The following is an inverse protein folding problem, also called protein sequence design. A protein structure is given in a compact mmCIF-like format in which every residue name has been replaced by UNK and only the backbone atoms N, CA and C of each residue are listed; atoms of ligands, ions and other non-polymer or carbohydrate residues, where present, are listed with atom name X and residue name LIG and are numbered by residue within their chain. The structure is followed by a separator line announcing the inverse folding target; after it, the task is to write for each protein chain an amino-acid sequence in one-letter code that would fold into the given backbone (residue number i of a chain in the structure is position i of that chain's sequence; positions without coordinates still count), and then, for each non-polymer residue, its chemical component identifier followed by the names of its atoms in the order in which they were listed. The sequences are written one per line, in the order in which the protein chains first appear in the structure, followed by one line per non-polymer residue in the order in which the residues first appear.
data_IF_656988026750
#
_entry.id   IF_656988026750
#
_cell.length_a   1.000
_cell.length_b   1.000
_cell.length_c   1.000
_cell.angle_alpha   90.00
_cell.angle_beta   90.00
_cell.angle_gamma   90.00
#
_symmetry.space_group_name_H-M   'P 1'
#
loop_
_entity.id
_entity.type
_entity.pdbx_description
1 polymer ?
#
# COMPACT_ATOMS: atom_id res chain seq x y z
N UNK A 1 -54.55 -46.72 53.68
CA UNK A 1 -53.48 -47.20 53.74
C UNK A 1 -52.51 -47.69 52.73
N UNK A 2 -51.69 -46.20 52.00
CA UNK A 2 -51.32 -45.16 52.21
C UNK A 2 -49.98 -44.84 53.20
N UNK A 3 -48.95 -45.55 53.15
CA UNK A 3 -47.35 -45.52 53.00
C UNK A 3 -46.74 -45.21 51.77
N UNK A 4 -46.28 -44.54 50.57
CA UNK A 4 -45.55 -43.02 50.63
C UNK A 4 -44.02 -43.14 51.52
N UNK A 5 -43.40 -42.73 50.52
CA UNK A 5 -42.07 -42.19 50.85
C UNK A 5 -41.11 -43.26 51.21
N UNK A 6 -39.41 -43.81 50.86
CA UNK A 6 -38.33 -42.17 50.66
C UNK A 6 -38.07 -42.37 48.92
N UNK A 7 -38.24 -41.35 48.41
CA UNK A 7 -37.40 -41.39 47.42
C UNK A 7 -35.71 -41.47 47.85
N UNK A 8 -34.56 -42.30 47.53
CA UNK A 8 -33.52 -42.38 47.36
C UNK A 8 -32.76 -41.06 46.26
N UNK A 9 -32.66 -40.21 46.27
CA UNK A 9 -32.12 -38.98 45.19
C UNK A 9 -30.14 -39.41 46.50
N UNK A 10 -29.80 -40.18 46.21
CA UNK A 10 -28.42 -40.02 46.44
C UNK A 10 -27.63 -39.42 44.93
N UNK A 11 -27.08 -38.61 45.25
CA UNK A 11 -26.13 -37.48 44.43
C UNK A 11 -25.43 -38.72 43.62
N UNK A 12 -25.31 -39.47 42.84
CA UNK A 12 -24.22 -40.05 41.51
C UNK A 12 -23.80 -38.58 40.90
N UNK A 13 -23.15 -37.81 41.45
CA UNK A 13 -22.20 -36.57 40.78
C UNK A 13 -20.82 -36.77 40.85
N UNK A 14 -20.75 -38.45 39.95
CA UNK A 14 -19.47 -38.84 40.05
C UNK A 14 -18.70 -37.77 39.06
N UNK A 15 -17.87 -36.75 39.07
CA UNK A 15 -17.10 -36.44 38.71
C UNK A 15 -16.96 -36.67 37.61
N UNK A 16 -16.98 -35.25 36.58
CA UNK A 16 -16.25 -35.28 35.05
C UNK A 16 -15.27 -34.78 35.18
N UNK A 17 -14.65 -35.96 35.38
CA UNK A 17 -12.76 -35.51 35.56
C UNK A 17 -12.36 -35.98 34.08
N UNK A 18 -12.22 -34.76 33.69
CA UNK A 18 -11.85 -34.40 32.13
C UNK A 18 -10.35 -34.48 32.87
N UNK A 19 -9.93 -36.16 31.99
CA UNK A 19 -8.50 -36.43 31.64
C UNK A 19 -8.07 -36.10 31.34
N UNK A 20 -6.69 -35.56 32.15
CA UNK A 20 -5.57 -34.32 31.43
C UNK A 20 -5.20 -35.13 30.31
N UNK A 21 -5.31 -34.70 28.75
CA UNK A 21 -5.09 -35.29 27.79
C UNK A 21 -3.68 -36.02 28.09
N UNK A 22 -3.34 -37.19 27.52
CA UNK A 22 -1.47 -38.22 27.94
C UNK A 22 -0.87 -37.08 27.07
N UNK A 23 0.24 -37.08 27.61
CA UNK A 23 1.57 -35.90 27.20
C UNK A 23 1.78 -36.29 25.69
N UNK A 24 1.42 -37.53 25.79
CA UNK A 24 1.74 -38.07 24.14
C UNK A 24 0.74 -37.85 23.33
N UNK A 25 -0.53 -37.57 23.72
CA UNK A 25 -1.40 -37.60 23.09
C UNK A 25 -0.98 -35.75 22.58
N UNK A 26 -1.02 -34.79 23.42
CA UNK A 26 -0.78 -33.35 23.23
C UNK A 26 0.52 -33.49 22.63
N UNK A 27 1.72 -34.28 22.45
CA UNK A 27 2.80 -33.68 20.90
C UNK A 27 2.14 -34.86 20.15
N UNK A 28 1.46 -35.62 19.78
CA UNK A 28 0.94 -36.29 18.82
C UNK A 28 -0.02 -34.99 18.68
N UNK A 29 -1.04 -34.37 18.84
CA UNK A 29 -1.56 -32.78 18.39
C UNK A 29 -0.69 -32.00 18.17
N UNK A 30 0.15 -31.42 18.88
CA UNK A 30 1.66 -30.65 18.47
C UNK A 30 2.07 -30.83 16.86
N UNK A 31 2.31 -32.10 16.88
CA UNK A 31 3.10 -32.62 15.81
C UNK A 31 2.17 -32.46 14.29
N UNK A 32 1.09 -32.94 14.54
CA UNK A 32 0.01 -33.10 13.38
C UNK A 32 0.00 -31.14 12.73
N UNK A 33 -0.24 -30.57 13.95
CA UNK A 33 -0.33 -28.97 13.78
C UNK A 33 0.47 -28.48 13.46
N UNK A 34 1.86 -28.40 13.51
CA UNK A 34 3.37 -28.71 12.76
C UNK A 34 3.43 -29.43 11.06
N UNK A 35 3.34 -30.49 10.85
CA UNK A 35 2.75 -30.88 9.68
C UNK A 35 2.08 -30.28 8.96
N UNK A 36 0.66 -29.97 9.41
CA UNK A 36 -0.45 -28.98 8.67
C UNK A 36 0.18 -27.80 8.03
N UNK A 37 0.88 -27.22 9.36
CA UNK A 37 1.25 -25.81 9.08
C UNK A 37 2.59 -25.76 8.26
N UNK A 38 3.33 -26.72 8.07
CA UNK A 38 4.41 -27.00 6.91
C UNK A 38 3.44 -27.20 5.03
N UNK A 39 2.69 -27.97 5.09
CA UNK A 39 1.79 -27.97 4.38
C UNK A 39 1.29 -27.03 3.32
N UNK A 40 0.40 -26.23 4.31
CA UNK A 40 0.02 -24.59 3.81
C UNK A 40 1.44 -23.97 3.47
N UNK A 41 2.56 -23.73 4.25
CA UNK A 41 3.76 -22.85 3.78
C UNK A 41 4.47 -23.73 2.72
N UNK A 42 4.14 -24.97 2.49
CA UNK A 42 4.85 -25.20 1.08
C UNK A 42 3.78 -24.93 -0.11
N UNK A 43 2.04 -25.21 -0.16
CA UNK A 43 1.57 -24.41 -0.92
C UNK A 43 1.38 -23.36 -1.30
N UNK A 44 1.72 -22.27 -0.27
CA UNK A 44 2.05 -21.13 -0.42
C UNK A 44 3.25 -20.26 -1.08
N UNK A 45 4.20 -21.45 -0.64
CA UNK A 45 5.80 -20.84 -1.56
C UNK A 45 5.42 -21.44 -3.15
N UNK A 46 4.77 -22.47 -3.28
CA UNK A 46 4.87 -22.82 -4.37
C UNK A 46 3.39 -21.81 -5.65
N UNK A 47 2.47 -21.54 -4.86
CA UNK A 47 2.12 -20.16 -4.96
C UNK A 47 3.00 -18.72 -5.42
N UNK A 48 3.85 -18.70 -4.53
CA UNK A 48 4.76 -17.64 -4.74
C UNK A 48 5.61 -17.95 -5.94
N UNK A 49 6.07 -19.14 -5.90
CA UNK A 49 7.20 -19.44 -6.89
C UNK A 49 6.55 -19.36 -8.27
N UNK A 50 4.97 -19.57 -8.73
CA UNK A 50 4.12 -19.61 -9.86
C UNK A 50 4.41 -18.09 -10.48
N UNK A 51 3.66 -17.45 -9.72
CA UNK A 51 3.40 -15.89 -9.93
C UNK A 51 4.88 -15.25 -10.09
N UNK A 52 6.19 -15.70 -9.39
CA UNK A 52 7.26 -15.43 -9.78
C UNK A 52 7.57 -15.69 -11.35
N UNK A 53 7.36 -17.03 -11.81
CA UNK A 53 7.85 -17.39 -13.30
C UNK A 53 6.37 -15.94 -14.43
N UNK A 54 5.36 -16.52 -13.70
CA UNK A 54 4.51 -15.52 -14.39
C UNK A 54 5.37 -14.20 -14.73
N UNK A 55 5.43 -13.28 -13.69
CA UNK A 55 5.91 -12.00 -13.56
C UNK A 55 7.57 -12.40 -14.53
N UNK A 56 7.97 -13.15 -14.63
CA UNK A 56 9.13 -13.75 -15.20
C UNK A 56 9.31 -13.51 -16.90
N UNK A 57 8.12 -14.09 -17.03
CA UNK A 57 7.80 -14.79 -18.44
C UNK A 57 7.26 -13.27 -19.16
N UNK A 58 5.99 -12.28 -18.54
CA UNK A 58 5.51 -10.78 -18.83
C UNK A 58 6.78 -10.07 -18.75
N UNK A 59 7.85 -10.74 -18.33
CA UNK A 59 9.16 -9.14 -18.48
C UNK A 59 10.02 -9.74 -19.40
N UNK A 60 10.27 -11.25 -20.03
CA UNK A 60 10.82 -11.87 -21.11
C UNK A 60 10.47 -11.28 -22.49
N UNK A 61 8.52 -11.15 -22.24
CA UNK A 61 7.76 -10.48 -23.72
C UNK A 61 8.27 -9.75 -23.68
N UNK A 62 7.91 -8.78 -22.78
CA UNK A 62 8.01 -7.09 -23.26
C UNK A 62 9.73 -6.58 -23.21
N UNK A 63 10.74 -7.41 -22.53
CA UNK A 63 12.02 -7.10 -23.09
C UNK A 63 12.39 -7.59 -24.89
N UNK A 64 11.81 -8.49 -25.03
CA UNK A 64 11.63 -8.90 -26.93
C UNK A 64 11.25 -7.71 -27.54
N UNK A 65 9.64 -7.90 -27.09
CA UNK A 65 8.43 -6.43 -27.61
C UNK A 65 9.63 -4.89 -27.57
N UNK A 66 10.42 -4.82 -26.70
CA UNK A 66 11.17 -3.72 -26.51
C UNK A 66 12.26 -3.60 -27.76
N UNK A 67 13.11 -4.78 -27.95
CA UNK A 67 14.03 -4.67 -28.44
C UNK A 67 13.78 -4.60 -30.38
N UNK A 68 12.31 -5.15 -30.22
CA UNK A 68 11.84 -5.25 -31.86
C UNK A 68 11.24 -3.82 -32.36
N UNK A 69 10.73 -3.13 -31.44
CA UNK A 69 10.52 -1.88 -31.50
C UNK A 69 11.92 -1.06 -31.75
N UNK A 70 13.20 -1.16 -30.67
CA UNK A 70 14.18 -0.42 -30.79
C UNK A 70 14.94 -0.97 -32.26
N UNK A 71 14.98 -1.46 -33.14
CA UNK A 71 15.59 -2.46 -34.03
C UNK A 71 14.57 -1.61 -35.20
N UNK A 72 13.33 -1.84 -35.24
CA UNK A 72 12.30 -1.03 -36.05
C UNK A 72 12.97 0.44 -36.37
N UNK A 73 12.96 1.04 -35.57
CA UNK A 73 13.31 2.76 -35.15
C UNK A 73 15.02 2.88 -35.59
N UNK A 74 15.62 1.90 -35.15
CA UNK A 74 17.21 1.89 -35.89
C UNK A 74 17.36 1.83 -37.37
N UNK A 75 16.00 0.73 -37.79
CA UNK A 75 15.92 0.88 -39.17
C UNK A 75 15.33 2.04 -40.03
N UNK A 76 14.89 2.48 -39.30
CA UNK A 76 14.22 4.09 -39.85
C UNK A 76 15.12 5.07 -39.69
N UNK A 77 16.05 4.96 -38.96
CA UNK A 77 17.33 6.34 -38.40
C UNK A 77 16.74 7.35 -37.92
N UNK A 78 15.69 7.11 -37.17
CA UNK A 78 14.77 8.10 -35.91
C UNK A 78 15.71 8.28 -34.93
N UNK A 79 16.10 9.48 -34.61
CA UNK A 79 17.25 10.01 -33.78
C UNK A 79 16.64 9.66 -31.97
N UNK A 80 15.64 8.72 -32.49
CA UNK A 80 14.99 8.22 -30.87
C UNK A 80 15.58 7.78 -29.79
N UNK A 81 17.43 7.02 -29.90
CA UNK A 81 18.02 7.20 -28.81
C UNK A 81 18.67 8.52 -28.34
N UNK A 82 19.23 9.82 -29.17
CA UNK A 82 19.46 11.18 -28.55
C UNK A 82 18.18 12.08 -28.42
N UNK A 83 17.00 11.78 -28.78
CA UNK A 83 15.59 12.40 -28.46
C UNK A 83 15.42 12.63 -27.19
N UNK A 84 16.02 13.61 -26.36
CA UNK A 84 15.73 14.16 -24.89
C UNK A 84 14.40 14.17 -25.64
N UNK A 85 13.47 13.33 -24.58
CA UNK A 85 11.85 13.67 -24.25
C UNK A 85 11.78 14.79 -23.27
N UNK A 86 11.53 15.74 -23.80
CA UNK A 86 11.83 17.06 -23.13
C UNK A 86 10.12 17.25 -22.74
N UNK A 87 9.55 16.87 -22.01
CA UNK A 87 8.91 16.79 -21.62
C UNK A 87 8.89 18.32 -20.47
N UNK A 88 8.44 19.47 -21.11
CA UNK A 88 8.45 20.65 -20.97
C UNK A 88 7.23 20.75 -19.77
N UNK A 89 7.82 20.59 -18.51
CA UNK A 89 7.25 20.84 -17.29
C UNK A 89 7.73 22.67 -17.22
N UNK A 90 6.63 23.09 -17.91
CA UNK A 90 6.42 24.29 -18.39
C UNK A 90 6.08 24.98 -16.80
N UNK A 91 7.10 25.97 -16.47
CA UNK A 91 7.26 26.35 -15.10
C UNK A 91 5.67 26.99 -15.02
N UNK A 92 4.57 26.83 -14.02
CA UNK A 92 3.47 27.47 -14.33
C UNK A 92 3.93 28.79 -13.44
N UNK A 93 4.11 29.78 -14.21
CA UNK A 93 3.14 31.19 -14.06
C UNK A 93 2.29 31.52 -13.57
N UNK A 94 2.02 32.13 -12.79
CA UNK A 94 0.27 31.89 -12.70
C UNK A 94 -0.74 32.80 -13.24
N UNK A 95 -1.45 32.08 -13.64
CA UNK A 95 -2.39 32.67 -14.69
C UNK A 95 -3.14 33.75 -14.83
N UNK A 96 -2.77 34.74 -14.44
CA UNK A 96 -3.41 36.07 -14.19
C UNK A 96 -4.59 36.50 -15.34
N UNK A 97 -5.71 36.53 -15.10
CA UNK A 97 -6.73 36.37 -15.72
C UNK A 97 -7.04 37.77 -16.69
N UNK A 98 -7.10 37.60 -17.78
CA UNK A 98 -7.56 38.55 -18.93
C UNK A 98 -8.73 38.65 -19.66
N UNK A 99 -9.11 39.60 -20.29
CA UNK A 99 -10.74 39.13 -20.82
C UNK A 99 -10.70 38.58 -22.04
N UNK A 100 -11.97 38.78 -22.89
CA UNK A 100 -12.52 37.97 -24.43
C UNK A 100 -12.27 38.78 -24.97
N UNK A 101 -11.50 38.87 -26.67
CA UNK A 101 -11.57 39.53 -27.50
C UNK A 101 -11.20 38.77 -28.64
N UNK A 102 -11.76 39.13 -29.74
CA UNK A 102 -11.94 38.12 -31.49
C UNK A 102 -11.00 38.41 -32.44
N UNK A 103 -10.93 37.44 -33.11
CA UNK A 103 -10.58 37.37 -34.34
C UNK A 103 -8.93 37.52 -34.74
N UNK A 104 -7.95 37.30 -35.78
CA UNK A 104 -8.69 36.13 -37.01
C UNK A 104 -7.75 34.84 -36.97
N UNK A 105 -7.46 34.13 -38.41
CA UNK A 105 -7.30 34.30 -39.42
C UNK A 105 -7.07 33.63 -40.41
N UNK A 106 -7.22 33.01 -41.70
CA UNK A 106 -6.94 31.77 -42.77
C UNK A 106 -6.70 30.76 -42.85
N UNK A 107 -7.24 29.83 -43.41
CA UNK A 107 -6.69 28.16 -43.85
C UNK A 107 -6.38 28.59 -45.57
N UNK A 108 -5.64 27.58 -45.58
CA UNK A 108 -5.80 26.37 -46.74
C UNK A 108 -5.17 25.03 -46.04
N UNK A 109 -5.91 24.04 -46.16
CA UNK A 109 -6.39 22.84 -46.90
C UNK A 109 -4.97 22.36 -47.73
N UNK A 110 -5.39 20.75 -47.62
CA UNK A 110 -6.45 19.68 -48.02
C UNK A 110 -6.78 18.69 -47.32
N UNK A 111 -6.91 17.57 -47.48
CA UNK A 111 -7.56 15.96 -47.15
C UNK A 111 -6.35 15.54 -47.16
N UNK A 112 -6.44 14.27 -46.64
CA UNK A 112 -8.31 13.28 -45.88
C UNK A 112 -7.91 12.97 -44.83
N UNK A 113 -9.07 11.61 -44.82
CA UNK A 113 -9.43 11.26 -43.38
C UNK A 113 -8.94 9.68 -43.35
N UNK A 114 -8.75 9.05 -42.05
CA UNK A 114 -9.43 7.85 -41.09
C UNK A 114 -9.57 7.92 -40.09
N UNK A 115 -10.44 7.48 -39.37
CA UNK A 115 -10.92 7.49 -38.20
C UNK A 115 -10.53 6.48 -37.44
N UNK A 116 -9.33 6.39 -36.15
CA UNK A 116 -9.98 5.33 -34.85
C UNK A 116 -10.58 5.47 -33.64
N UNK A 117 -11.59 4.74 -32.99
CA UNK A 117 -12.39 4.76 -32.14
C UNK A 117 -11.87 5.20 -31.20
N UNK A 118 -12.25 6.05 -30.11
CA UNK A 118 -11.85 6.43 -28.89
C UNK A 118 -12.45 4.97 -27.83
N UNK A 119 -11.64 4.42 -27.29
CA UNK A 119 -11.57 3.97 -26.25
C UNK A 119 -11.77 4.10 -24.74
N UNK A 120 -12.58 4.43 -23.67
CA UNK A 120 -12.08 5.44 -22.93
C UNK A 120 -11.61 4.98 -21.83
N UNK A 121 -10.17 5.64 -21.54
CA UNK A 121 -9.26 5.24 -19.80
C UNK A 121 -10.25 5.78 -19.16
N UNK A 122 -9.95 4.83 -17.88
CA UNK A 122 -10.16 4.85 -16.62
C UNK A 122 -10.30 5.92 -16.09
N UNK A 123 -11.89 6.53 -15.60
CA UNK A 123 -11.80 7.60 -14.95
C UNK A 123 -11.25 7.79 -12.92
N UNK A 124 -10.47 8.27 -12.95
CA UNK A 124 -9.76 8.41 -11.87
C UNK A 124 -10.78 8.59 -10.55
N UNK A 125 -10.92 7.58 -9.83
CA UNK A 125 -11.78 7.53 -8.98
C UNK A 125 -11.84 9.21 -7.78
N UNK A 126 -13.01 9.57 -7.86
CA UNK A 126 -13.13 10.62 -6.93
C UNK A 126 -13.07 11.01 -5.95
N UNK A 127 -13.30 12.04 -4.72
CA UNK A 127 -12.77 11.44 -3.32
C UNK A 127 -14.27 11.00 -2.64
N UNK A 128 -15.80 11.14 -3.05
CA UNK A 128 -16.78 10.62 -3.20
C UNK A 128 -16.98 8.88 -3.07
N UNK A 129 -16.25 8.90 -3.80
CA UNK A 129 -16.44 7.05 -4.31
C UNK A 129 -14.71 6.28 -3.51
N UNK A 130 -15.32 6.57 -2.20
CA UNK A 130 -14.24 5.88 -1.01
C UNK A 130 -15.76 5.26 0.28
N UNK A 131 -15.97 4.04 0.45
CA UNK A 131 -16.83 3.88 1.51
C UNK A 131 -15.90 5.05 2.88
N UNK A 132 -17.22 5.07 3.46
CA UNK A 132 -16.55 5.70 5.12
C UNK A 132 -15.42 4.49 6.00
N UNK A 133 -14.77 5.24 6.75
CA UNK A 133 -13.86 4.01 7.43
C UNK A 133 -14.67 4.65 8.60
N UNK A 134 -14.92 2.69 9.24
CA UNK A 134 -15.59 2.72 10.32
C UNK A 134 -14.90 3.30 11.53
N UNK A 135 -15.66 4.22 11.72
CA UNK A 135 -15.07 4.98 13.36
C UNK A 135 -13.68 3.89 14.33
N UNK A 136 -14.03 2.70 14.62
CA UNK A 136 -13.78 1.80 15.42
C UNK A 136 -12.15 0.87 14.55
N UNK A 137 -11.91 1.13 13.45
CA UNK A 137 -10.92 0.26 12.73
C UNK A 137 -9.63 0.95 12.87
N UNK A 138 -8.65 0.29 13.02
CA UNK A 138 -7.71 0.66 13.90
C UNK A 138 -7.07 1.64 12.48
N UNK A 139 -6.14 2.53 13.20
CA UNK A 139 -5.72 3.30 11.95
C UNK A 139 -4.31 3.17 11.38
N UNK A 140 -3.66 3.07 10.21
CA UNK A 140 -2.93 2.49 9.59
C UNK A 140 -1.37 3.15 10.21
N UNK A 141 -0.22 2.52 10.55
CA UNK A 141 0.69 3.30 10.84
C UNK A 141 1.09 4.46 9.70
N UNK A 142 1.96 5.14 10.23
CA UNK A 142 2.75 6.25 9.87
C UNK A 142 4.01 5.96 9.11
N UNK A 143 4.53 5.65 7.39
CA UNK A 143 5.29 5.40 7.21
C UNK A 143 6.79 6.46 7.64
N UNK A 144 7.35 5.30 7.66
CA UNK A 144 8.92 6.00 8.25
C UNK A 144 9.06 7.39 7.86
N UNK A 145 9.26 8.22 6.54
CA UNK A 145 9.41 9.23 6.35
C UNK A 145 8.23 10.40 7.14
N UNK A 146 7.30 10.07 6.93
CA UNK A 146 5.56 10.39 7.93
C UNK A 146 6.12 10.57 9.30
N UNK A 147 6.82 9.88 10.07
CA UNK A 147 6.86 9.77 11.29
C UNK A 147 8.00 10.49 11.53
N UNK A 148 8.85 10.68 10.80
CA UNK A 148 9.59 11.76 10.87
C UNK A 148 9.45 13.31 10.60
N UNK A 149 8.56 13.33 9.59
CA UNK A 149 7.86 14.49 9.36
C UNK A 149 7.35 14.98 10.68
N UNK A 150 6.64 14.02 11.57
CA UNK A 150 6.00 14.45 12.73
C UNK A 150 7.02 15.23 13.96
N UNK A 151 7.83 14.39 13.70
CA UNK A 151 8.85 14.51 15.14
C UNK A 151 9.98 16.10 14.87
N UNK A 152 9.80 16.06 13.55
CA UNK A 152 10.99 17.44 12.92
C UNK A 152 10.17 18.83 12.41
N UNK A 153 8.98 18.11 12.29
CA UNK A 153 7.80 19.86 11.66
C UNK A 153 7.64 20.87 12.72
N UNK A 154 7.31 20.13 14.46
CA UNK A 154 7.93 21.42 15.22
C UNK A 154 9.28 22.34 14.87
N UNK A 155 9.98 21.74 15.27
CA UNK A 155 11.86 22.20 15.04
C UNK A 155 11.76 22.90 13.76
N UNK A 156 11.47 22.22 12.69
CA UNK A 156 11.39 23.46 11.50
C UNK A 156 10.35 24.64 11.33
N UNK A 157 9.40 24.44 11.92
CA UNK A 157 8.32 25.07 12.02
C UNK A 157 9.08 26.24 13.41
N UNK A 158 9.23 26.34 14.39
CA UNK A 158 10.03 27.09 15.09
C UNK A 158 11.72 27.54 14.66
N UNK A 159 12.44 27.10 14.02
CA UNK A 159 13.42 27.43 13.07
C UNK A 159 13.27 28.65 12.04
N UNK A 160 12.23 28.39 11.24
CA UNK A 160 11.95 28.82 9.98
C UNK A 160 11.40 30.41 10.75
N UNK A 161 10.35 29.85 11.89
CA UNK A 161 9.71 31.32 12.49
C UNK A 161 10.51 31.79 12.82
N UNK A 162 11.42 31.71 13.62
CA UNK A 162 12.68 32.51 14.10
C UNK A 162 13.39 33.59 12.87
N UNK A 163 13.92 32.92 11.77
CA UNK A 163 14.26 33.60 11.22
C UNK A 163 13.91 34.57 10.04
N UNK A 164 12.33 33.85 9.60
CA UNK A 164 11.76 34.88 8.32
C UNK A 164 10.35 35.49 9.12
N UNK A 165 10.20 34.66 10.09
CA UNK A 165 8.32 34.99 10.42
C UNK A 165 7.70 33.47 10.02
N UNK A 166 5.95 33.93 10.09
CA UNK A 166 5.39 32.55 10.22
C UNK A 166 5.68 31.52 8.97
N UNK A 167 6.18 30.54 9.00
CA UNK A 167 6.22 29.73 7.91
C UNK A 167 5.32 28.94 7.27
N UNK A 168 5.33 29.30 5.49
CA UNK A 168 4.32 28.56 4.69
C UNK A 168 4.29 27.17 4.94
N UNK A 169 3.45 26.58 4.99
CA UNK A 169 3.53 25.30 4.97
C UNK A 169 3.62 24.25 4.35
N UNK A 170 4.18 24.99 3.11
CA UNK A 170 4.62 24.40 1.40
C UNK A 170 6.33 24.53 1.91
N UNK A 171 6.92 25.22 2.72
CA UNK A 171 8.20 25.58 2.92
C UNK A 171 8.67 24.91 3.87
N UNK A 172 8.02 24.12 5.06
CA UNK A 172 8.44 23.35 6.14
C UNK A 172 8.37 22.29 5.62
N UNK A 173 7.45 22.00 4.33
CA UNK A 173 7.14 20.40 3.91
C UNK A 173 8.35 20.25 3.18
N UNK A 174 8.99 21.44 2.08
CA UNK A 174 10.25 21.53 1.18
C UNK A 174 11.42 21.00 2.24
N UNK A 175 11.67 22.09 3.22
CA UNK A 175 12.57 21.73 4.17
C UNK A 175 13.05 20.35 4.62
N UNK A 176 11.80 19.68 5.23
CA UNK A 176 11.58 18.20 5.77
C UNK A 176 12.09 17.16 4.87
N UNK A 177 11.49 17.61 3.52
CA UNK A 177 11.72 16.85 2.41
C UNK A 177 13.53 16.66 2.17
N UNK A 178 13.78 18.05 2.15
CA UNK A 178 15.71 18.03 2.17
C UNK A 178 16.39 17.55 3.36
N UNK A 179 15.73 17.50 4.51
CA UNK A 179 16.42 16.81 5.71
C UNK A 179 16.28 15.30 5.69
N UNK A 180 15.54 15.06 5.65
CA UNK A 180 15.13 13.51 5.08
C UNK A 180 15.94 13.18 4.35
N UNK A 181 16.02 13.50 2.91
CA UNK A 181 17.10 13.21 2.18
C UNK A 181 18.77 13.40 2.52
N UNK A 182 19.08 13.97 3.20
CA UNK A 182 20.40 14.60 4.16
C UNK A 182 20.29 13.37 5.25
N UNK A 183 19.67 12.86 6.05
CA UNK A 183 19.96 12.14 6.67
C UNK A 183 20.54 10.90 6.40
N UNK A 184 21.54 9.68 7.34
CA UNK A 184 22.69 9.00 7.06
C UNK A 184 21.50 7.91 6.46
N UNK A 185 22.17 6.52 6.28
CA UNK A 185 21.18 5.17 6.09
C UNK A 185 20.45 4.80 7.32
N UNK A 186 21.68 5.13 8.13
CA UNK A 186 21.60 4.88 9.85
C UNK A 186 20.24 5.36 10.48
N UNK A 187 20.69 6.69 10.22
CA UNK A 187 19.19 7.38 11.19
C UNK A 187 17.84 7.11 10.37
N UNK A 188 17.93 6.72 9.20
CA UNK A 188 16.99 6.07 8.41
C UNK A 188 16.50 4.92 9.14
N UNK A 189 17.40 4.32 9.02
CA UNK A 189 16.94 2.69 9.58
C UNK A 189 16.06 2.52 11.06
N UNK A 190 16.44 3.57 12.02
CA UNK A 190 16.13 3.93 13.30
C UNK A 190 14.21 4.16 12.88
N UNK A 191 14.30 4.72 11.69
CA UNK A 191 12.78 5.55 11.63
C UNK A 191 11.87 4.23 10.65
N UNK A 192 12.35 3.29 9.90
CA UNK A 192 12.09 2.00 9.21
C UNK A 192 11.91 1.19 10.49
N UNK A 193 12.64 0.75 11.51
CA UNK A 193 12.14 -0.04 12.49
C UNK A 193 11.07 0.41 13.42
N UNK A 194 10.92 1.84 13.74
CA UNK A 194 10.09 2.52 14.25
C UNK A 194 8.55 1.76 13.43
N UNK A 195 8.45 2.50 11.59
CA UNK A 195 7.59 1.79 11.20
C UNK A 195 7.15 0.20 10.92
N UNK A 196 8.37 -0.37 11.30
CA UNK A 196 8.01 -1.98 11.11
C UNK A 196 7.25 -2.47 12.76
N UNK A 197 7.63 -1.82 14.06
CA UNK A 197 7.02 -2.31 15.11
C UNK A 197 5.37 -1.50 15.27
N UNK A 198 5.52 -0.49 14.33
CA UNK A 198 4.78 0.29 14.33
C UNK A 198 3.22 -0.37 13.63
N UNK A 199 3.61 -1.03 12.39
CA UNK A 199 2.57 -2.07 11.18
C UNK A 199 2.44 -3.45 12.23
N UNK A 200 3.33 -4.09 13.17
CA UNK A 200 3.33 -5.30 13.92
C UNK A 200 2.32 -5.02 14.90
N UNK A 201 2.14 -4.08 15.34
CA UNK A 201 0.97 -3.75 16.73
C UNK A 201 0.00 -3.58 15.73
N UNK A 202 -0.27 -2.72 14.90
CA UNK A 202 -1.42 -2.51 13.62
C UNK A 202 -2.45 -3.76 13.69
N UNK A 203 -1.24 -4.62 13.18
CA UNK A 203 -1.58 -6.22 12.52
C UNK A 203 -2.24 -6.72 13.51
N UNK A 204 -1.79 -6.81 15.29
CA UNK A 204 -2.35 -7.22 16.19
C UNK A 204 -3.61 -6.63 16.20
N UNK A 205 -3.75 -5.53 16.26
CA UNK A 205 -4.93 -4.37 16.38
C UNK A 205 -5.79 -5.00 15.35
N UNK A 206 -5.55 -4.80 13.99
CA UNK A 206 -6.88 -5.10 13.10
C UNK A 206 -6.94 -6.80 13.52
N UNK A 207 -6.12 -7.77 14.02
CA UNK A 207 -6.55 -9.18 14.25
C UNK A 207 -7.64 -8.95 15.22
N UNK A 208 -7.15 -8.27 16.45
CA UNK A 208 -8.34 -8.24 17.19
C UNK A 208 -9.65 -7.87 16.88
N UNK A 209 -9.79 -6.45 15.98
CA UNK A 209 -10.38 -5.86 15.33
C UNK A 209 -11.20 -6.68 14.84
N UNK A 210 -10.89 -7.32 13.48
CA UNK A 210 -11.66 -8.24 13.03
C UNK A 210 -12.28 -9.83 14.08
N UNK A 211 -11.40 -9.88 14.88
CA UNK A 211 -12.60 -10.83 16.12
C UNK A 211 -13.77 -10.38 16.90
N UNK A 212 -13.51 -9.20 17.16
CA UNK A 212 -14.72 -8.46 17.64
C UNK A 212 -15.93 -8.13 16.54
N UNK A 213 -15.29 -8.07 15.00
CA UNK A 213 -16.79 -7.72 14.30
C UNK A 213 -17.75 -9.70 14.05
N UNK A 214 -16.96 -10.41 14.83
CA UNK A 214 -17.51 -11.78 14.41
C UNK A 214 -18.01 -12.56 16.16
#
# INVERSE_FOLDING_TARGET
MTVQQLNSNISDDSDDMVSLPSEEEVYRRKYQLLLDRCEVLQQDNERIVNRIQEAKKITKRYRKDIKLLIERLDRHGDGFRAAVTEVEVKPEVPRAPRPASKQTTAKPSEKQNTAPVKKPGPKRKSKADKPEKDPNAPKKPCNAFFQFCQEQRPLVVAETSSEMGEPSKQEVTRQLASRWRALSTEDKRVYVAMFERSKEKYAEEMSAYIKKEQ
#
